data_IF_500335631489
#
_entry.id   IF_500335631489
#
_cell.length_a   1.000
_cell.length_b   1.000
_cell.length_c   1.000
_cell.angle_alpha   90.00
_cell.angle_beta   90.00
_cell.angle_gamma   90.00
#
_symmetry.space_group_name_H-M   'P 1'
#
loop_
_entity.id
_entity.type
_entity.pdbx_description
1 polymer ?
#
# COMPACT_ATOMS: atom_id res chain seq x y z
N UNK A 1 -10.31 8.35 10.13
CA UNK A 1 -8.87 9.03 8.39
C UNK A 1 -7.29 9.44 9.27
N UNK A 2 -7.43 10.50 9.86
CA UNK A 2 -6.40 10.55 10.63
C UNK A 2 -5.69 9.70 11.53
N UNK A 3 -6.27 9.14 11.79
CA UNK A 3 -5.90 7.70 13.09
C UNK A 3 -5.23 6.50 12.14
N UNK A 4 -5.78 6.06 11.03
CA UNK A 4 -5.29 4.97 10.32
C UNK A 4 -4.10 5.64 9.36
N UNK A 5 -4.15 6.72 9.08
CA UNK A 5 -3.06 7.80 8.28
C UNK A 5 -2.08 7.61 8.81
N UNK A 6 -1.53 8.19 10.30
CA UNK A 6 -1.06 8.63 11.09
C UNK A 6 0.12 6.93 11.34
N UNK A 7 -0.93 5.95 11.61
CA UNK A 7 -0.02 4.34 12.03
C UNK A 7 0.57 3.96 10.49
N UNK A 8 -0.74 4.25 9.54
CA UNK A 8 0.24 3.89 7.84
C UNK A 8 1.30 4.45 8.01
N UNK A 9 1.58 5.61 7.74
CA UNK A 9 2.51 6.74 7.83
C UNK A 9 3.69 6.55 8.01
N UNK A 10 3.67 5.86 9.81
CA UNK A 10 5.13 5.19 10.51
C UNK A 10 4.60 4.13 9.69
N UNK A 11 4.40 3.12 9.56
CA UNK A 11 4.72 1.74 9.32
C UNK A 11 4.81 1.05 7.81
N UNK A 12 4.74 2.18 6.69
CA UNK A 12 5.00 1.68 5.76
C UNK A 12 6.64 1.96 5.18
N UNK A 13 7.69 2.78 5.99
CA UNK A 13 8.99 2.31 6.35
C UNK A 13 9.57 1.98 6.51
N UNK A 14 8.98 0.56 7.45
CA UNK A 14 9.36 -0.90 7.25
C UNK A 14 8.99 -1.64 5.87
N UNK A 15 8.16 -1.36 4.92
CA UNK A 15 8.28 -2.25 3.58
C UNK A 15 9.20 -0.89 2.73
N UNK A 16 9.72 -0.17 2.73
CA UNK A 16 10.69 1.03 1.55
C UNK A 16 11.83 0.08 0.81
N UNK A 17 11.65 -0.68 1.56
CA UNK A 17 13.50 -1.24 0.85
C UNK A 17 13.34 -1.86 -0.46
N UNK A 18 12.08 -2.46 -0.88
CA UNK A 18 11.57 -2.64 -2.14
C UNK A 18 11.61 -2.01 -3.35
N UNK A 19 11.36 -0.30 -2.57
CA UNK A 19 11.26 0.80 -3.70
C UNK A 19 9.71 0.50 -4.34
N UNK A 20 9.00 -0.03 -3.88
CA UNK A 20 7.29 -0.64 -4.55
C UNK A 20 6.61 0.29 -4.24
N UNK A 21 6.66 1.56 -3.57
CA UNK A 21 5.69 2.41 -3.12
C UNK A 21 5.62 3.68 -3.83
N UNK A 22 4.84 3.92 -4.92
CA UNK A 22 4.21 4.94 -6.00
C UNK A 22 3.47 5.62 -5.35
N UNK A 23 3.20 5.55 -3.94
CA UNK A 23 1.84 6.98 -3.77
C UNK A 23 0.87 6.34 -3.01
N UNK A 24 0.87 7.56 -1.82
CA UNK A 24 -0.73 6.88 -0.45
C UNK A 24 -1.31 8.11 -1.16
N UNK A 25 -2.53 7.75 -1.19
CA UNK A 25 -3.41 9.46 -1.26
C UNK A 25 -4.94 8.90 -0.27
N UNK A 26 -5.53 10.13 0.02
CA UNK A 26 -6.89 10.44 0.56
C UNK A 26 -7.78 11.08 -0.28
N UNK A 27 -9.13 10.39 -0.13
CA UNK A 27 -9.99 11.25 -1.08
C UNK A 27 -10.41 12.40 0.15
N UNK A 28 -10.27 13.48 -1.12
CA UNK A 28 -10.78 14.17 -0.39
C UNK A 28 -12.36 15.01 -1.70
N UNK A 29 -12.49 14.27 -2.43
CA UNK A 29 -13.95 14.52 -2.91
C UNK A 29 -14.34 13.31 -3.82
N UNK A 30 -15.32 13.06 -3.59
CA UNK A 30 -16.06 11.42 -3.48
C UNK A 30 -16.48 10.70 -2.87
N UNK A 31 -16.07 9.49 -2.90
CA UNK A 31 -16.13 8.56 -1.65
C UNK A 31 -15.34 8.92 -0.15
N UNK A 32 -15.65 9.54 0.34
CA UNK A 32 -14.94 9.71 1.55
C UNK A 32 -14.60 8.67 2.32
N UNK A 33 -13.34 9.03 3.24
CA UNK A 33 -13.04 8.03 4.10
C UNK A 33 -12.30 6.72 3.30
N UNK A 34 -11.77 7.29 2.21
CA UNK A 34 -10.87 5.96 1.54
C UNK A 34 -9.81 6.24 1.46
N UNK A 35 -8.47 5.16 1.43
CA UNK A 35 -7.05 5.50 1.15
C UNK A 35 -6.80 4.79 0.14
N UNK A 36 -5.99 5.42 -0.93
CA UNK A 36 -5.48 4.31 -1.95
C UNK A 36 -3.85 4.65 -1.71
N UNK A 37 -3.81 3.25 -2.14
CA UNK A 37 -2.10 3.19 -1.85
C UNK A 37 -1.80 2.53 -3.48
N UNK A 38 -1.08 2.66 -4.25
CA UNK A 38 -0.20 2.07 -5.39
C UNK A 38 0.95 1.95 -5.17
N UNK A 39 1.21 0.69 -5.69
CA UNK A 39 2.11 -0.27 -5.89
C UNK A 39 2.96 -0.58 -7.49
N UNK A 40 4.21 -0.22 -7.83
CA UNK A 40 4.90 -0.86 -8.66
C UNK A 40 5.82 -2.04 -8.24
N UNK A 41 5.34 -3.24 -9.43
CA UNK A 41 6.36 -4.36 -9.28
C UNK A 41 6.64 -4.61 -10.76
N UNK A 42 7.97 -5.38 -10.72
CA UNK A 42 8.48 -5.84 -12.22
C UNK A 42 7.53 -7.10 -13.23
N UNK A 43 6.73 -7.76 -11.92
CA UNK A 43 5.86 -8.95 -12.55
C UNK A 43 5.33 -9.46 -11.20
N UNK A 44 4.10 -10.41 -11.38
CA UNK A 44 3.77 -11.02 -10.30
C UNK A 44 3.88 -11.69 -9.31
N UNK A 45 5.71 -12.62 -9.83
CA UNK A 45 6.75 -13.10 -9.00
C UNK A 45 7.10 -12.17 -7.75
N UNK A 46 8.03 -11.31 -8.49
CA UNK A 46 8.42 -10.08 -7.66
C UNK A 46 7.49 -9.55 -6.55
N UNK A 47 6.17 -9.44 -7.28
CA UNK A 47 4.89 -9.10 -6.16
C UNK A 47 4.67 -9.66 -5.15
N UNK A 48 4.69 -11.29 -4.95
CA UNK A 48 4.45 -12.19 -4.20
C UNK A 48 5.74 -11.90 -2.98
N UNK A 49 7.16 -11.91 -3.71
CA UNK A 49 8.38 -12.35 -2.59
C UNK A 49 8.43 -10.96 -2.04
N UNK A 50 8.35 -9.58 -2.61
CA UNK A 50 8.49 -8.50 -1.52
C UNK A 50 7.65 -8.80 -1.03
N UNK A 51 5.99 -8.84 -1.27
CA UNK A 51 4.79 -8.92 0.52
C UNK A 51 5.72 -9.91 1.07
N UNK A 52 5.76 -11.11 0.82
CA UNK A 52 6.24 -12.49 2.06
C UNK A 52 7.59 -11.71 2.98
N UNK A 53 8.42 -11.14 1.78
CA UNK A 53 9.70 -10.28 2.54
C UNK A 53 9.09 -9.43 3.24
N UNK A 54 8.01 -8.35 3.10
CA UNK A 54 7.58 -7.19 3.94
C UNK A 54 7.07 -8.11 5.09
N UNK A 55 6.67 -9.22 5.44
CA UNK A 55 5.61 -10.21 6.23
C UNK A 55 6.97 -10.16 7.30
N UNK A 56 7.30 -10.92 6.81
CA UNK A 56 9.05 -11.36 7.58
C UNK A 56 9.71 -10.26 8.23
N UNK A 57 9.40 -8.95 8.18
CA UNK A 57 9.74 -8.18 9.24
C UNK A 57 9.21 -7.37 10.24
N UNK A 58 9.35 -7.11 11.48
CA UNK A 58 9.13 -6.89 12.67
C UNK A 58 9.06 -5.44 12.37
N UNK A 59 7.46 -5.02 12.58
CA UNK A 59 6.86 -3.78 12.98
C UNK A 59 5.68 -3.23 11.70
N UNK A 60 5.71 -4.07 10.55
CA UNK A 60 4.70 -4.06 9.40
C UNK A 60 3.41 -5.04 9.98
N UNK A 61 3.76 -5.95 10.41
CA UNK A 61 2.97 -7.00 10.89
C UNK A 61 1.86 -6.04 12.16
N UNK A 62 2.48 -5.71 12.76
CA UNK A 62 1.72 -4.91 14.33
C UNK A 62 1.50 -3.48 13.17
N UNK A 63 1.45 -2.88 12.01
CA UNK A 63 1.26 -1.94 11.84
C UNK A 63 -0.15 -2.24 11.10
N UNK A 64 -0.08 -3.31 10.84
CA UNK A 64 -1.00 -4.12 10.00
C UNK A 64 -2.63 -4.53 10.87
N UNK A 65 -1.72 -5.01 12.29
CA UNK A 65 -2.89 -5.78 12.79
C UNK A 65 -3.96 -4.81 13.58
N UNK A 66 -3.21 -3.39 14.06
CA UNK A 66 -3.67 -2.30 14.29
C UNK A 66 -4.63 -1.35 13.35
N UNK A 67 -4.15 -1.46 11.90
CA UNK A 67 -4.73 -0.51 10.63
C UNK A 67 -5.97 -1.41 10.56
N UNK A 68 -5.79 -3.00 10.47
CA UNK A 68 -6.91 -3.29 9.93
C UNK A 68 -8.86 -3.56 10.12
N UNK A 69 -8.54 -3.03 11.93
CA UNK A 69 -10.10 -3.27 12.11
C UNK A 69 -10.48 -2.38 12.44
N UNK A 70 -9.77 -1.07 11.58
CA UNK A 70 -10.17 0.36 11.38
C UNK A 70 -10.63 0.68 9.96
N UNK A 71 -11.05 -0.39 9.30
CA UNK A 71 -11.45 -0.69 7.46
C UNK A 71 -12.70 -1.60 7.67
N UNK A 72 -13.65 -1.08 6.93
CA UNK A 72 -14.81 -1.71 6.73
C UNK A 72 -15.03 -2.19 5.59
N UNK A 73 -14.14 -1.86 4.21
CA UNK A 73 -13.82 -2.72 2.74
C UNK A 73 -12.83 -2.46 2.25
N UNK A 74 -11.65 -3.07 2.02
CA UNK A 74 -10.70 -3.43 1.23
C UNK A 74 -10.93 -3.93 -0.19
N UNK A 75 -10.54 -3.29 -1.37
CA UNK A 75 -10.50 -3.91 -2.73
C UNK A 75 -8.92 -3.82 -3.02
N UNK A 76 -8.51 -4.32 -4.11
CA UNK A 76 -7.76 -3.89 -5.13
C UNK A 76 -7.86 -4.17 -6.20
N UNK A 77 -6.92 -4.33 -7.41
CA UNK A 77 -6.99 -4.14 -8.73
C UNK A 77 -5.66 -4.41 -9.51
N UNK A 78 -5.02 -5.37 -10.32
CA UNK A 78 -4.12 -5.31 -11.21
C UNK A 78 -3.97 -4.62 -12.42
N UNK A 79 -3.03 -3.40 -12.64
CA UNK A 79 -2.94 -2.70 -13.81
C UNK A 79 -1.81 -2.99 -14.47
N UNK A 80 -1.75 -2.95 -16.01
CA UNK A 80 -1.00 -2.59 -16.75
C UNK A 80 -0.56 -1.38 -16.90
N UNK A 81 0.38 -0.67 -17.26
CA UNK A 81 0.84 0.27 -17.41
C UNK A 81 0.74 0.43 -18.92
N UNK A 82 -0.08 1.45 -19.68
CA UNK A 82 -0.17 1.50 -20.98
C UNK A 82 1.30 2.29 -21.71
N UNK A 83 1.07 1.92 -23.27
CA UNK A 83 2.80 2.52 -24.04
C UNK A 83 2.76 3.89 -23.90
N UNK A 84 2.08 4.70 -23.25
CA UNK A 84 2.23 6.29 -23.28
C UNK A 84 2.14 6.94 -21.63
N UNK A 85 1.86 5.65 -21.03
CA UNK A 85 2.22 6.05 -19.28
C UNK A 85 3.79 6.09 -18.82
N UNK A 86 3.62 7.57 -18.06
CA UNK A 86 4.55 8.18 -17.68
C UNK A 86 5.51 7.58 -16.36
N UNK A 87 4.44 6.47 -15.77
CA UNK A 87 4.82 6.26 -14.36
C UNK A 87 5.31 4.13 -14.84
N UNK A 88 6.25 3.81 -15.94
CA UNK A 88 6.73 2.73 -16.37
C UNK A 88 8.21 2.63 -15.08
#
# INVERSE_FOLDING_TARGET
MIEWGNSWAKGITYRREHSQDVGGFFAQVGQLYVVFHLWAYKDLVARKSTREHSWSKPGWDTTVAYTVPLINKMESKIMTATSFSQLK
#
